data_IF_518230394182
#
_entry.id   IF_518230394182
#
_cell.length_a   1.000
_cell.length_b   1.000
_cell.length_c   1.000
_cell.angle_alpha   90.00
_cell.angle_beta   90.00
_cell.angle_gamma   90.00
#
_symmetry.space_group_name_H-M   'P 1'
#
loop_
_entity.id
_entity.type
_entity.pdbx_description
1 polymer ?
#
# COMPACT_ATOMS: atom_id res chain seq x y z
N UNK A 1 -37.29 84.95 -31.48
CA UNK A 1 -38.01 84.01 -32.75
C UNK A 1 -37.51 82.66 -32.73
N UNK A 2 -38.29 81.82 -32.09
CA UNK A 2 -38.18 80.52 -32.31
C UNK A 2 -37.56 79.81 -33.25
N UNK A 3 -36.60 78.83 -32.74
CA UNK A 3 -35.90 77.77 -33.75
C UNK A 3 -35.02 76.52 -33.61
N UNK A 4 -35.84 75.56 -33.61
CA UNK A 4 -35.68 73.90 -33.56
C UNK A 4 -34.09 73.57 -32.62
N UNK A 5 -33.96 73.12 -31.22
CA UNK A 5 -32.58 72.16 -31.15
C UNK A 5 -33.33 71.12 -32.15
N UNK A 6 -32.57 70.44 -33.26
CA UNK A 6 -32.20 69.30 -33.71
C UNK A 6 -31.47 68.33 -33.00
N UNK A 7 -32.05 67.23 -32.73
CA UNK A 7 -31.08 66.19 -31.94
C UNK A 7 -30.68 65.33 -32.77
N UNK A 8 -29.29 65.38 -33.18
CA UNK A 8 -28.78 64.40 -33.95
C UNK A 8 -28.77 62.78 -33.23
N UNK A 9 -29.13 61.62 -33.90
CA UNK A 9 -29.76 60.97 -33.43
C UNK A 9 -28.41 60.35 -33.81
N UNK A 10 -27.40 59.63 -32.86
CA UNK A 10 -26.00 58.64 -32.89
C UNK A 10 -27.31 57.50 -33.47
N UNK A 11 -26.71 56.90 -34.85
CA UNK A 11 -27.28 55.57 -35.01
C UNK A 11 -26.31 54.63 -34.56
N UNK A 12 -27.00 54.35 -33.29
CA UNK A 12 -25.98 52.74 -32.82
C UNK A 12 -26.60 51.72 -33.63
N UNK A 13 -25.41 51.17 -34.16
CA UNK A 13 -25.31 50.26 -35.13
C UNK A 13 -26.06 49.02 -34.62
N UNK A 14 -27.00 48.41 -35.12
CA UNK A 14 -27.76 47.09 -34.87
C UNK A 14 -26.81 45.92 -33.71
N UNK A 15 -26.59 46.06 -32.57
CA UNK A 15 -26.19 44.64 -31.85
C UNK A 15 -25.98 43.74 -32.34
N UNK A 16 -25.01 42.97 -32.98
CA UNK A 16 -24.78 41.65 -33.93
C UNK A 16 -25.93 40.40 -33.42
N UNK A 17 -26.72 40.40 -33.33
CA UNK A 17 -28.40 39.42 -33.07
C UNK A 17 -27.72 37.84 -33.39
N UNK A 18 -27.41 37.55 -31.75
CA UNK A 18 -26.76 35.83 -31.48
C UNK A 18 -27.73 35.21 -32.33
N UNK A 19 -27.56 35.01 -33.21
CA UNK A 19 -28.16 33.84 -34.29
C UNK A 19 -27.67 32.48 -33.97
N UNK A 20 -28.92 31.88 -33.28
CA UNK A 20 -29.33 30.22 -32.77
C UNK A 20 -28.78 29.62 -33.84
N UNK A 21 -27.23 28.75 -32.88
CA UNK A 21 -26.57 27.99 -34.26
C UNK A 21 -27.83 26.72 -33.69
N UNK A 22 -27.64 26.23 -35.08
CA UNK A 22 -28.35 25.29 -35.29
C UNK A 22 -27.66 23.85 -34.54
N UNK A 23 -28.60 22.80 -34.05
CA UNK A 23 -27.86 21.84 -32.95
C UNK A 23 -26.52 21.24 -33.99
N UNK A 24 -26.98 20.92 -35.01
CA UNK A 24 -25.76 20.30 -35.78
C UNK A 24 -23.67 21.42 -35.85
N UNK A 25 -24.47 22.72 -35.84
CA UNK A 25 -23.22 23.63 -36.04
C UNK A 25 -22.65 23.67 -34.49
N UNK A 26 -23.67 23.68 -33.61
CA UNK A 26 -23.07 23.50 -31.70
C UNK A 26 -22.64 22.33 -31.54
N UNK A 27 -22.77 21.20 -32.17
CA UNK A 27 -22.39 19.70 -32.06
C UNK A 27 -20.89 20.17 -32.42
N UNK A 28 -20.73 20.35 -33.86
CA UNK A 28 -19.37 20.74 -35.05
C UNK A 28 -18.38 21.48 -33.90
N UNK A 29 -18.99 22.87 -33.17
CA UNK A 29 -17.82 23.57 -32.74
C UNK A 29 -17.75 22.75 -30.97
N UNK A 30 -18.44 21.68 -30.45
CA UNK A 30 -17.91 21.15 -29.40
C UNK A 30 -17.10 19.71 -29.87
N UNK A 31 -17.15 19.23 -30.69
CA UNK A 31 -15.94 18.54 -31.35
C UNK A 31 -14.30 19.06 -31.57
N UNK A 32 -15.14 20.31 -32.36
CA UNK A 32 -13.51 21.03 -32.69
C UNK A 32 -12.93 21.62 -31.30
N UNK A 33 -13.59 22.08 -30.17
CA UNK A 33 -12.98 22.67 -28.92
C UNK A 33 -12.59 21.78 -28.26
N UNK A 34 -13.24 20.09 -28.29
CA UNK A 34 -12.99 19.25 -28.20
C UNK A 34 -11.52 18.45 -28.39
N UNK A 35 -11.23 18.43 -29.76
CA UNK A 35 -10.06 18.65 -30.81
C UNK A 35 -8.80 19.10 -30.15
N UNK A 36 -8.90 20.74 -30.21
CA UNK A 36 -8.16 21.59 -29.78
C UNK A 36 -7.85 21.53 -28.34
N UNK A 37 -8.77 21.23 -27.22
CA UNK A 37 -8.14 20.49 -25.97
C UNK A 37 -7.15 19.13 -26.02
N UNK A 38 -7.54 18.36 -26.63
CA UNK A 38 -7.08 17.66 -26.47
C UNK A 38 -5.65 17.62 -27.62
N UNK A 39 -5.02 18.28 -28.59
CA UNK A 39 -4.52 18.45 -29.07
C UNK A 39 -3.01 20.07 -28.14
N UNK A 40 -3.97 20.56 -27.80
CA UNK A 40 -2.99 21.28 -26.17
C UNK A 40 -2.55 20.20 -25.39
N UNK A 41 -3.70 19.14 -24.87
CA UNK A 41 -2.93 18.18 -23.78
C UNK A 41 -2.40 17.19 -24.15
N UNK A 42 -1.92 17.47 -26.03
CA UNK A 42 -0.88 15.95 -26.78
C UNK A 42 0.72 17.21 -26.72
N UNK A 43 0.50 18.46 -26.66
CA UNK A 43 1.65 19.01 -26.38
C UNK A 43 2.14 19.61 -25.30
N UNK A 44 1.47 19.66 -23.94
CA UNK A 44 1.78 19.44 -22.78
C UNK A 44 2.96 19.28 -22.11
N UNK A 45 4.04 20.40 -22.28
CA UNK A 45 5.48 19.44 -21.42
C UNK A 45 4.92 18.92 -20.19
N UNK A 46 4.70 19.38 -19.99
CA UNK A 46 3.94 18.30 -18.43
C UNK A 46 3.82 17.01 -19.06
N UNK A 47 2.85 16.38 -20.41
CA UNK A 47 2.80 15.18 -20.71
C UNK A 47 3.30 14.53 -21.85
N UNK A 48 4.10 15.72 -22.48
CA UNK A 48 5.49 15.04 -22.66
C UNK A 48 6.18 13.98 -22.14
N UNK A 49 5.74 12.95 -21.47
CA UNK A 49 6.85 12.32 -21.08
C UNK A 49 7.41 11.80 -22.61
N UNK A 50 9.00 11.53 -22.50
CA UNK A 50 9.15 10.30 -23.26
C UNK A 50 8.51 8.99 -23.32
N UNK A 51 7.50 9.15 -23.98
CA UNK A 51 6.93 7.59 -24.58
C UNK A 51 8.40 6.88 -25.09
N UNK A 52 9.24 6.13 -24.09
CA UNK A 52 10.34 5.14 -24.66
C UNK A 52 9.22 4.12 -25.60
N UNK A 53 9.38 3.86 -26.29
CA UNK A 53 8.59 2.79 -27.05
C UNK A 53 9.48 1.78 -25.91
N UNK A 54 8.44 1.00 -25.38
CA UNK A 54 8.93 -0.32 -24.27
C UNK A 54 9.79 -1.08 -25.70
N UNK A 55 10.66 -1.27 -25.61
CA UNK A 55 11.42 -2.27 -26.55
C UNK A 55 10.93 -3.53 -26.06
N UNK A 56 9.80 -4.27 -26.50
CA UNK A 56 9.51 -5.36 -26.12
C UNK A 56 10.27 -6.14 -26.85
N UNK A 57 11.70 -7.06 -25.73
CA UNK A 57 12.42 -7.37 -25.79
C UNK A 57 12.01 -8.78 -26.51
N UNK A 58 12.31 -9.21 -27.76
CA UNK A 58 11.61 -10.67 -28.43
C UNK A 58 12.79 -11.48 -27.78
N UNK A 59 12.01 -12.54 -27.18
CA UNK A 59 12.77 -13.76 -26.91
C UNK A 59 12.14 -14.70 -27.81
N UNK A 60 13.32 -15.82 -28.22
CA UNK A 60 13.22 -16.92 -29.19
C UNK A 60 12.78 -18.04 -28.64
N UNK A 61 12.54 -18.03 -27.34
CA UNK A 61 11.73 -19.42 -26.75
C UNK A 61 10.90 -18.84 -25.73
N UNK A 62 9.60 -19.52 -25.14
CA UNK A 62 8.88 -19.45 -24.20
C UNK A 62 10.09 -19.36 -22.59
N UNK A 63 10.57 -20.42 -23.04
CA UNK A 63 11.76 -21.05 -22.03
C UNK A 63 12.67 -19.44 -21.09
N UNK A 64 12.81 -18.93 -22.36
CA UNK A 64 14.28 -17.64 -22.02
C UNK A 64 13.96 -16.11 -21.50
N UNK A 65 12.15 -16.51 -22.30
CA UNK A 65 11.28 -15.39 -21.67
C UNK A 65 11.03 -15.15 -20.08
N UNK A 66 10.88 -16.66 -20.20
CA UNK A 66 10.71 -16.63 -18.43
C UNK A 66 11.98 -17.15 -17.60
N UNK A 67 12.87 -17.55 -17.99
CA UNK A 67 14.20 -17.22 -17.11
C UNK A 67 14.86 -15.96 -17.15
N UNK A 68 14.57 -14.78 -18.04
CA UNK A 68 14.64 -13.66 -18.25
C UNK A 68 13.62 -12.60 -17.11
N UNK A 69 12.46 -12.88 -17.10
CA UNK A 69 11.50 -12.72 -16.29
C UNK A 69 11.97 -13.03 -14.67
N UNK A 70 12.39 -13.95 -14.10
CA UNK A 70 12.68 -14.62 -12.71
C UNK A 70 14.34 -13.70 -12.75
N UNK A 71 15.07 -13.80 -13.40
CA UNK A 71 16.45 -12.80 -12.69
C UNK A 71 16.71 -11.58 -12.96
N UNK A 72 14.92 -10.76 -13.90
CA UNK A 72 15.31 -9.39 -13.00
C UNK A 72 14.50 -9.06 -11.82
N UNK A 73 13.26 -10.35 -11.87
CA UNK A 73 12.82 -10.20 -10.40
C UNK A 73 13.58 -10.80 -9.12
N UNK A 74 14.77 -11.71 -9.65
CA UNK A 74 15.54 -11.43 -8.61
C UNK A 74 16.52 -10.55 -8.30
N UNK A 75 17.29 -10.32 -9.28
CA UNK A 75 17.99 -8.63 -9.32
C UNK A 75 16.61 -7.29 -8.36
N UNK A 76 16.00 -7.60 -8.57
CA UNK A 76 14.25 -6.52 -8.31
C UNK A 76 14.58 -6.90 -6.52
N UNK A 77 14.30 -8.42 -5.91
CA UNK A 77 14.33 -8.97 -5.03
C UNK A 77 15.73 -8.56 -3.88
N UNK A 78 16.74 -8.62 -4.46
CA UNK A 78 18.18 -8.34 -3.86
C UNK A 78 17.85 -6.78 -3.60
N UNK A 79 17.75 -6.01 -4.77
CA UNK A 79 17.87 -4.74 -4.39
C UNK A 79 17.05 -4.55 -2.90
N UNK A 80 16.00 -4.82 -3.28
CA UNK A 80 14.71 -4.49 -1.87
C UNK A 80 15.33 -4.62 -1.11
N UNK A 81 16.25 -6.14 -0.64
CA UNK A 81 16.55 -6.23 0.31
C UNK A 81 17.63 -5.58 0.72
N UNK A 82 18.51 -5.33 0.04
CA UNK A 82 19.39 -4.18 0.89
C UNK A 82 18.98 -2.66 1.12
N UNK A 83 18.13 -2.60 0.52
CA UNK A 83 17.42 -1.19 1.03
C UNK A 83 16.24 -1.34 2.29
N UNK A 84 16.12 -2.87 2.86
CA UNK A 84 15.44 -3.43 3.68
C UNK A 84 16.47 -3.32 4.79
N UNK A 85 17.29 -3.83 4.95
CA UNK A 85 18.71 -3.84 5.74
C UNK A 85 18.65 -2.03 6.37
N UNK A 86 18.84 -1.16 5.76
CA UNK A 86 18.91 0.28 5.96
C UNK A 86 17.85 0.72 7.14
N UNK A 87 16.73 -0.10 7.21
CA UNK A 87 15.75 0.16 7.93
C UNK A 87 15.84 -0.88 9.02
N UNK A 88 16.69 -1.66 9.13
CA UNK A 88 16.78 -2.82 10.26
C UNK A 88 17.54 -1.59 11.59
N UNK A 89 16.74 -1.83 12.64
CA UNK A 89 17.65 -1.15 13.92
C UNK A 89 18.43 -1.94 14.14
N UNK A 90 19.33 -1.80 14.76
CA UNK A 90 20.23 -2.66 15.64
C UNK A 90 19.40 -3.01 16.86
N UNK A 91 19.47 -3.77 17.23
CA UNK A 91 18.72 -4.45 18.91
C UNK A 91 19.89 -4.06 19.74
N UNK A 92 19.95 -3.14 20.39
CA UNK A 92 20.64 -2.78 21.26
C UNK A 92 20.07 -3.51 22.15
N UNK A 93 20.81 -4.12 22.71
CA UNK A 93 21.04 -4.46 23.98
C UNK A 93 20.92 -4.00 25.44
N UNK A 94 19.83 -3.32 25.13
CA UNK A 94 19.73 -2.66 26.72
C UNK A 94 19.67 -3.86 27.66
N UNK A 95 19.94 -3.58 29.43
CA UNK A 95 20.31 -4.48 30.24
C UNK A 95 19.24 -4.95 30.54
N UNK A 96 19.10 -6.43 30.08
CA UNK A 96 17.91 -7.50 30.24
C UNK A 96 16.99 -7.29 31.72
N UNK A 97 16.13 -6.23 31.81
CA UNK A 97 14.90 -6.48 32.50
C UNK A 97 15.06 -8.00 32.95
N UNK A 98 15.30 -8.70 33.71
CA UNK A 98 14.53 -9.84 34.17
C UNK A 98 12.92 -9.57 34.36
N UNK A 99 11.86 -10.77 33.28
CA UNK A 99 10.88 -10.29 33.50
C UNK A 99 9.98 -10.76 34.79
N UNK A 100 9.46 -9.81 35.09
CA UNK A 100 8.99 -9.81 36.84
C UNK A 100 7.98 -11.47 36.29
N UNK A 101 8.23 -12.26 37.04
CA UNK A 101 7.74 -13.15 36.79
C UNK A 101 6.54 -13.36 37.95
N UNK A 102 5.38 -13.26 36.81
CA UNK A 102 3.82 -13.24 37.37
C UNK A 102 3.38 -14.74 37.50
N UNK A 103 3.08 -14.94 38.74
CA UNK A 103 2.52 -16.80 39.53
C UNK A 103 1.19 -16.50 38.37
N UNK A 104 1.12 -18.05 38.37
CA UNK A 104 -0.15 -18.29 37.07
C UNK A 104 -1.06 -17.55 37.67
N UNK A 105 -1.79 -17.13 39.21
CA UNK A 105 -2.99 -17.21 40.14
C UNK A 105 -2.85 -15.13 39.28
N UNK A 106 -1.83 -14.84 39.47
CA UNK A 106 -1.57 -13.32 39.01
C UNK A 106 -2.13 -13.21 37.58
N UNK A 107 -1.62 -13.82 36.79
CA UNK A 107 -1.79 -13.79 34.99
C UNK A 107 -3.41 -14.25 34.66
N UNK A 108 -3.59 -15.33 35.47
CA UNK A 108 -5.12 -15.24 35.51
C UNK A 108 -6.03 -13.97 35.72
N UNK A 109 -5.83 -13.86 37.01
CA UNK A 109 -6.61 -12.49 37.34
C UNK A 109 -6.65 -11.09 36.40
N UNK A 110 -5.25 -10.87 35.87
CA UNK A 110 -4.89 -9.66 34.61
C UNK A 110 -5.82 -10.59 33.54
N UNK A 111 -5.37 -11.38 33.20
CA UNK A 111 -6.26 -11.99 31.62
C UNK A 111 -7.81 -11.42 31.84
N UNK A 112 -7.93 -12.07 33.25
CA UNK A 112 -9.77 -11.52 33.36
C UNK A 112 -10.13 -10.01 33.45
N UNK A 113 -9.33 -9.50 33.75
CA UNK A 113 -9.28 -7.81 33.70
C UNK A 113 -9.12 -7.14 32.84
N UNK A 114 -8.10 -7.82 31.80
CA UNK A 114 -8.06 -7.20 30.33
C UNK A 114 -9.07 -7.54 29.71
N UNK A 115 -9.88 -8.64 29.57
CA UNK A 115 -10.47 -9.07 28.88
C UNK A 115 -12.63 -8.10 29.38
N UNK A 116 -12.38 -7.68 30.39
CA UNK A 116 -13.57 -6.46 30.71
C UNK A 116 -13.12 -5.04 30.34
N UNK A 117 -11.68 -4.49 30.36
CA UNK A 117 -11.50 -3.38 30.18
C UNK A 117 -11.34 -3.15 28.08
N UNK A 118 -11.47 -1.97 27.98
CA UNK A 118 -11.53 -1.36 26.67
C UNK A 118 -10.34 -0.57 26.23
N UNK A 119 -9.86 -0.57 26.80
CA UNK A 119 -8.48 -0.12 26.37
C UNK A 119 -7.33 -0.82 25.42
N UNK A 120 -7.30 0.14 24.41
CA UNK A 120 -6.78 -0.84 22.64
C UNK A 120 -5.51 0.24 22.28
N UNK A 121 -5.10 -0.21 21.54
CA UNK A 121 -3.86 0.61 20.89
C UNK A 121 -3.36 -0.18 19.64
N UNK A 122 -4.37 0.33 18.72
CA UNK A 122 -3.81 -0.09 17.07
C UNK A 122 -2.76 -0.26 16.80
N UNK A 123 -2.06 -1.13 15.78
CA UNK A 123 -1.28 -1.63 15.17
C UNK A 123 -1.53 -1.42 13.75
N UNK A 124 -1.30 -0.66 12.86
CA UNK A 124 -1.43 -0.92 11.43
C UNK A 124 -0.50 -0.93 10.91
N UNK A 125 -0.29 -0.91 9.32
CA UNK A 125 0.13 -1.14 8.38
C UNK A 125 2.11 -0.67 8.68
N UNK A 126 1.89 0.13 9.56
CA UNK A 126 3.52 0.55 9.74
C UNK A 126 4.55 -0.03 10.55
N UNK A 127 3.33 -1.31 11.27
CA UNK A 127 4.01 -2.00 12.32
C UNK A 127 3.97 -1.20 13.60
N UNK A 128 5.17 -1.84 14.39
CA UNK A 128 5.66 -1.40 15.31
C UNK A 128 6.61 -0.17 15.30
N UNK A 129 6.36 1.30 16.04
CA UNK A 129 7.18 2.40 16.03
C UNK A 129 6.89 3.47 17.29
N UNK A 130 7.74 4.35 17.29
CA UNK A 130 7.92 4.92 18.67
C UNK A 130 6.58 5.30 19.39
N UNK A 131 5.94 5.85 18.27
CA UNK A 131 4.40 6.02 18.84
C UNK A 131 3.42 5.57 19.14
N UNK A 132 3.66 4.05 19.33
CA UNK A 132 2.92 2.81 19.32
C UNK A 132 3.22 2.73 20.86
N UNK A 133 4.82 2.76 21.22
CA UNK A 133 5.01 2.47 22.48
C UNK A 133 4.76 3.51 23.42
N UNK A 134 4.82 4.75 23.29
CA UNK A 134 4.18 5.84 23.73
C UNK A 134 2.97 6.30 24.18
N UNK A 135 1.98 5.61 23.14
CA UNK A 135 0.51 4.99 23.33
C UNK A 135 0.40 4.22 24.42
N UNK A 136 1.42 3.04 24.57
CA UNK A 136 1.04 1.88 25.61
C UNK A 136 1.08 2.70 26.92
N UNK A 137 2.22 3.63 26.67
CA UNK A 137 3.21 4.16 28.34
C UNK A 137 1.62 4.94 28.74
N UNK A 138 1.20 6.21 27.95
CA UNK A 138 -0.07 6.38 28.04
C UNK A 138 -1.31 6.15 28.46
N UNK A 139 -1.56 4.56 28.08
CA UNK A 139 -2.33 3.79 28.76
C UNK A 139 -1.96 3.60 30.09
N UNK A 140 -0.96 3.39 30.32
CA UNK A 140 -0.39 2.64 31.53
C UNK A 140 -0.75 3.52 32.74
N UNK A 141 -0.62 4.97 32.34
CA UNK A 141 -0.71 5.80 33.21
C UNK A 141 -1.91 5.48 34.45
N UNK A 142 -2.82 5.44 33.73
CA UNK A 142 -4.56 5.08 34.48
C UNK A 142 -4.71 3.65 34.58
N UNK A 143 -4.30 2.93 33.12
CA UNK A 143 -4.39 1.41 33.63
C UNK A 143 -3.72 0.32 33.81
N UNK A 144 -3.83 -0.62 34.55
CA UNK A 144 -2.68 -1.70 34.39
C UNK A 144 -2.92 -2.49 33.04
N UNK A 145 -3.08 -2.50 32.41
CA UNK A 145 -3.45 -3.73 31.29
C UNK A 145 -3.83 -2.30 30.13
N UNK A 146 -3.41 -2.78 28.60
CA UNK A 146 -3.50 -2.37 27.51
C UNK A 146 -3.88 -4.09 26.70
N UNK A 147 -4.94 -3.64 25.40
CA UNK A 147 -5.03 -4.34 24.08
C UNK A 147 -3.90 -3.99 22.96
N UNK A 148 -3.46 -4.78 22.44
CA UNK A 148 -2.75 -3.96 20.96
C UNK A 148 -3.10 -4.90 20.04
N UNK A 149 -4.02 -4.46 19.39
CA UNK A 149 -4.65 -4.65 18.23
C UNK A 149 -3.75 -4.61 17.11
N UNK A 150 -3.44 -5.58 16.49
CA UNK A 150 -2.35 -6.03 15.09
C UNK A 150 -3.52 -5.49 13.67
N UNK A 151 -3.60 -5.01 13.09
CA UNK A 151 -4.31 -5.05 11.53
C UNK A 151 -3.68 -4.42 10.32
N UNK A 152 -3.15 -4.85 9.27
CA UNK A 152 -3.28 -6.11 9.07
C UNK A 152 -2.35 -7.25 9.61
N UNK A 153 -2.36 -8.24 9.92
CA UNK A 153 -1.34 -9.32 10.74
C UNK A 153 -1.42 -10.51 9.81
N UNK A 154 -0.15 -10.86 9.55
CA UNK A 154 0.49 -12.22 8.96
C UNK A 154 -0.01 -13.26 10.48
N UNK A 155 0.27 -14.65 9.94
CA UNK A 155 -0.06 -15.09 10.89
C UNK A 155 0.73 -15.91 11.41
N UNK A 156 1.32 -15.62 12.53
CA UNK A 156 2.86 -15.87 13.25
C UNK A 156 3.34 -14.55 13.38
N UNK A 157 2.70 -13.48 12.75
CA UNK A 157 3.82 -12.14 12.92
C UNK A 157 3.31 -11.52 14.26
N UNK A 158 1.97 -11.77 14.85
CA UNK A 158 1.47 -11.42 16.55
C UNK A 158 2.46 -11.69 17.45
N UNK A 159 3.17 -12.90 16.99
CA UNK A 159 4.02 -13.14 18.38
C UNK A 159 5.99 -12.47 18.58
N UNK A 160 5.95 -12.39 16.76
CA UNK A 160 7.23 -11.28 16.54
C UNK A 160 7.07 -9.48 17.35
N UNK A 161 5.96 -9.23 17.13
CA UNK A 161 5.13 -8.24 17.73
C UNK A 161 5.45 -7.66 19.31
N UNK A 162 4.61 -9.70 19.76
CA UNK A 162 4.91 -9.50 21.09
C UNK A 162 6.02 -9.10 21.75
N UNK A 163 7.26 -10.21 21.27
CA UNK A 163 8.78 -9.70 21.95
C UNK A 163 8.98 -8.62 21.63
N UNK A 164 8.89 -7.72 20.73
CA UNK A 164 9.17 -6.72 20.18
C UNK A 164 8.79 -5.40 20.88
N UNK A 165 7.50 -5.53 21.28
CA UNK A 165 6.78 -4.54 22.33
C UNK A 165 7.56 -5.15 23.69
N UNK A 166 7.42 -6.16 24.00
CA UNK A 166 7.81 -6.74 25.61
C UNK A 166 9.32 -5.92 25.29
N UNK A 167 10.57 -6.06 24.68
CA UNK A 167 12.04 -5.38 24.54
C UNK A 167 11.40 -3.96 24.70
N UNK A 168 10.76 -3.11 23.77
CA UNK A 168 10.45 -1.88 23.97
C UNK A 168 9.88 -1.10 25.01
N UNK A 169 8.85 -1.51 25.05
CA UNK A 169 8.07 -0.97 26.46
C UNK A 169 8.24 -1.62 27.41
N UNK A 170 8.92 -2.53 28.20
CA UNK A 170 9.05 -3.48 29.12
C UNK A 170 7.77 -4.30 29.75
N UNK A 171 7.03 -3.89 28.74
CA UNK A 171 5.61 -4.98 29.61
C UNK A 171 5.35 -6.16 29.30
N UNK A 172 5.24 -6.72 30.17
CA UNK A 172 4.92 -8.17 30.20
C UNK A 172 3.76 -8.71 29.08
N UNK A 173 3.80 -9.66 28.06
CA UNK A 173 2.15 -10.04 27.09
C UNK A 173 2.01 -11.28 28.41
N UNK A 174 0.45 -10.97 28.83
CA UNK A 174 -0.05 -12.07 29.31
C UNK A 174 -1.06 -12.87 28.64
N UNK A 175 -1.17 -12.81 27.24
CA UNK A 175 -2.01 -14.07 26.11
C UNK A 175 -2.48 -12.91 25.04
N UNK A 176 -2.09 -13.72 23.74
CA UNK A 176 -2.49 -13.77 22.76
C UNK A 176 -3.82 -14.01 22.58
N UNK A 177 -4.88 -13.36 21.79
CA UNK A 177 -6.05 -13.35 21.60
C UNK A 177 -6.31 -13.77 19.99
N UNK A 178 -6.40 -14.56 19.40
CA UNK A 178 -6.19 -15.23 18.17
C UNK A 178 -5.24 -14.69 17.21
N UNK A 179 -5.27 -14.41 16.45
CA UNK A 179 -3.95 -13.83 15.49
C UNK A 179 -3.95 -12.47 15.48
N UNK A 180 -4.44 -11.24 15.76
CA UNK A 180 -4.18 -10.00 15.90
C UNK A 180 -4.24 -9.62 17.32
N UNK A 181 -4.66 -9.98 18.03
CA UNK A 181 -4.34 -9.11 19.32
C UNK A 181 -3.58 -9.54 20.79
N UNK A 182 -2.95 -9.01 21.17
CA UNK A 182 -2.32 -9.23 22.06
C UNK A 182 -2.58 -8.02 23.73
N UNK A 183 -2.47 -9.04 24.51
CA UNK A 183 -2.92 -8.12 26.08
C UNK A 183 -1.49 -7.89 26.73
N UNK A 184 -0.87 -6.72 27.13
CA UNK A 184 0.04 -6.24 27.78
C UNK A 184 -0.07 -5.88 29.27
N UNK A 185 0.74 -6.25 29.82
CA UNK A 185 0.61 -6.22 31.78
C UNK A 185 1.76 -4.48 31.20
N UNK A 186 1.58 -3.88 32.81
CA UNK A 186 3.21 -2.72 32.68
C UNK A 186 3.52 -3.34 33.48
N UNK A 187 3.21 -3.76 34.76
CA UNK A 187 4.09 -4.41 35.90
C UNK A 187 3.11 -3.95 37.18
N UNK A 188 3.73 -4.74 38.37
CA UNK A 188 3.15 -4.50 39.14
C UNK A 188 3.91 -2.47 40.04
N UNK A 189 5.12 -2.50 39.66
CA UNK A 189 5.99 -1.48 40.36
C UNK A 189 6.11 -0.44 38.89
N UNK A 190 5.21 -0.20 37.97
CA UNK A 190 5.17 0.82 36.62
C UNK A 190 5.28 1.96 37.21
N UNK A 191 6.58 2.92 36.64
CA UNK A 191 7.03 4.05 36.55
C UNK A 191 7.01 4.58 35.42
N UNK A 192 6.59 5.39 35.17
CA UNK A 192 6.74 6.54 33.69
C UNK A 192 8.32 6.83 33.28
N UNK A 193 8.54 6.30 32.04
CA UNK A 193 9.30 6.06 31.95
C UNK A 193 9.91 7.91 31.52
N UNK A 194 11.23 8.27 31.94
CA UNK A 194 11.69 9.82 31.33
C UNK A 194 11.58 10.02 30.37
N UNK A 195 11.97 8.95 29.10
CA UNK A 195 12.10 8.85 27.54
C UNK A 195 10.98 7.90 26.48
N UNK A 196 9.44 8.57 26.87
CA UNK A 196 8.05 7.47 26.49
C UNK A 196 8.24 7.03 25.24
N UNK A 197 9.15 7.43 24.35
CA UNK A 197 9.29 6.85 22.74
C UNK A 197 11.30 6.56 22.74
N UNK A 198 11.33 4.86 23.05
CA UNK A 198 12.66 4.78 22.69
C UNK A 198 13.26 4.73 21.42
N UNK A 199 14.59 5.18 21.57
CA UNK A 199 15.32 5.92 20.66
C UNK A 199 15.84 4.46 19.47
N UNK A 200 15.23 3.49 20.11
CA UNK A 200 15.76 2.02 19.47
C UNK A 200 14.65 1.50 18.57
N UNK A 201 13.42 2.90 18.31
CA UNK A 201 12.41 2.73 17.34
C UNK A 201 12.48 3.05 15.98
N UNK A 202 11.88 3.19 15.03
CA UNK A 202 12.12 3.81 13.79
C UNK A 202 10.86 5.01 13.27
N UNK A 203 10.85 5.86 12.80
CA UNK A 203 10.17 7.43 12.97
C UNK A 203 8.40 6.29 12.20
N UNK A 204 7.57 7.39 12.41
CA UNK A 204 6.59 7.24 11.96
C UNK A 204 6.68 7.01 10.70
N UNK A 205 7.70 7.75 9.39
CA UNK A 205 7.67 7.71 8.05
C UNK A 205 8.61 6.95 7.65
N UNK A 206 9.97 6.37 8.21
CA UNK A 206 10.49 5.45 7.91
C UNK A 206 10.35 4.04 8.21
N UNK A 207 9.08 3.80 9.66
CA UNK A 207 8.26 2.71 9.43
C UNK A 207 7.31 2.47 8.15
N UNK A 208 6.97 3.74 7.62
CA UNK A 208 5.79 3.21 6.86
C UNK A 208 6.59 2.74 5.26
N UNK A 209 7.72 3.25 5.15
CA UNK A 209 8.60 3.28 4.13
C UNK A 209 9.26 1.72 3.81
N UNK A 210 9.49 1.43 5.35
CA UNK A 210 10.39 -0.45 5.90
C UNK A 210 8.77 -1.11 5.43
N UNK A 211 7.54 -0.72 5.39
CA UNK A 211 5.88 -1.95 5.13
C UNK A 211 6.01 -1.94 3.76
N UNK A 212 6.15 -1.03 3.28
CA UNK A 212 6.50 -0.90 1.38
C UNK A 212 7.18 -1.56 0.93
N UNK A 213 8.12 -2.02 1.53
CA UNK A 213 9.46 -2.35 0.55
C UNK A 213 8.93 -4.13 0.80
N UNK A 214 8.99 -3.63 2.61
CA UNK A 214 8.53 -5.83 2.78
C UNK A 214 7.45 -6.23 1.70
N UNK A 215 5.91 -5.16 1.61
CA UNK A 215 4.98 -5.42 0.87
C UNK A 215 5.48 -5.86 -0.43
N UNK A 216 6.60 -4.73 -1.07
CA UNK A 216 7.03 -5.44 -2.29
C UNK A 216 7.70 -6.11 -2.41
N UNK A 217 8.46 -6.98 -1.23
CA UNK A 217 9.62 -7.69 -1.11
C UNK A 217 8.35 -8.96 -1.88
N UNK A 218 7.51 -8.81 -0.87
CA UNK A 218 7.01 -10.36 -1.04
C UNK A 218 6.09 -10.40 -2.15
N UNK A 219 5.48 -9.58 -2.64
CA UNK A 219 5.00 -9.52 -4.30
C UNK A 219 5.98 -10.19 -5.35
N UNK A 220 6.97 -9.52 -5.30
CA UNK A 220 8.23 -9.62 -6.26
C UNK A 220 8.39 -11.09 -6.09
N UNK A 221 8.75 -11.88 -4.30
CA UNK A 221 9.20 -13.50 -4.42
C UNK A 221 7.90 -13.97 -4.45
N UNK A 222 6.72 -14.10 -4.26
CA UNK A 222 5.26 -14.64 -4.89
C UNK A 222 5.41 -14.86 -6.59
N UNK A 223 5.80 -13.53 -7.58
CA UNK A 223 6.12 -13.41 -9.00
C UNK A 223 7.38 -14.43 -9.01
N UNK A 224 8.63 -14.58 -8.82
CA UNK A 224 9.55 -15.51 -8.64
C UNK A 224 9.01 -17.00 -8.49
N UNK A 225 8.13 -17.56 -6.96
CA UNK A 225 7.33 -18.54 -7.29
C UNK A 225 6.67 -19.06 -8.10
N UNK A 226 5.63 -18.18 -9.05
CA UNK A 226 4.48 -18.17 -9.86
C UNK A 226 5.65 -18.69 -10.89
N UNK A 227 6.31 -18.01 -11.40
CA UNK A 227 7.41 -17.97 -12.90
C UNK A 227 8.16 -19.14 -12.52
N UNK A 228 8.91 -19.70 -11.40
CA UNK A 228 9.73 -20.76 -11.67
C UNK A 228 8.48 -21.89 -11.87
N UNK A 229 7.65 -21.93 -11.06
CA UNK A 229 6.50 -23.30 -11.41
C UNK A 229 6.41 -23.09 -12.98
N UNK A 230 6.34 -22.08 -13.34
CA UNK A 230 5.91 -21.72 -15.11
C UNK A 230 6.81 -22.33 -15.54
N UNK A 231 8.28 -22.11 -15.57
CA UNK A 231 9.35 -22.78 -15.68
C UNK A 231 9.09 -24.29 -15.87
N UNK A 232 8.76 -24.97 -14.94
CA UNK A 232 9.06 -26.34 -14.73
C UNK A 232 8.16 -27.44 -15.51
N UNK A 233 6.85 -26.16 -15.18
CA UNK A 233 5.53 -26.77 -16.16
C UNK A 233 5.91 -26.80 -17.74
N UNK A 234 6.30 -25.61 -18.14
CA UNK A 234 7.33 -25.65 -19.73
C UNK A 234 8.00 -26.56 -19.58
N UNK A 235 9.46 -27.00 -18.92
CA UNK A 235 9.79 -28.02 -18.95
C UNK A 235 9.49 -30.30 -19.49
N UNK A 236 8.14 -29.89 -18.20
CA UNK A 236 7.42 -30.81 -18.30
C UNK A 236 6.63 -31.19 -19.37
N UNK A 237 6.06 -30.01 -19.93
CA UNK A 237 5.21 -30.16 -21.37
C UNK A 237 6.40 -30.34 -22.64
N UNK A 238 7.60 -29.98 -22.80
CA UNK A 238 8.09 -30.22 -23.67
C UNK A 238 8.76 -31.55 -23.63
N UNK A 239 8.80 -32.13 -22.32
CA UNK A 239 9.53 -33.43 -22.60
C UNK A 239 8.40 -34.17 -23.02
N UNK A 240 7.03 -34.44 -22.10
CA UNK A 240 6.06 -35.20 -22.91
C UNK A 240 5.11 -34.98 -24.38
N UNK A 241 5.40 -33.65 -24.95
CA UNK A 241 4.96 -33.52 -26.15
C UNK A 241 5.56 -33.20 -27.41
N UNK A 242 7.02 -33.10 -27.26
CA UNK A 242 8.76 -32.50 -27.88
C UNK A 242 8.54 -31.29 -28.07
N UNK A 243 9.32 -30.39 -28.33
CA UNK A 243 9.24 -28.61 -28.56
C UNK A 243 8.47 -28.27 -29.58
N UNK A 244 7.16 -27.81 -29.11
CA UNK A 244 6.58 -26.84 -30.04
C UNK A 244 6.90 -26.02 -31.45
N UNK A 245 8.31 -25.63 -30.97
CA UNK A 245 9.08 -25.23 -32.55
C UNK A 245 9.07 -25.97 -33.06
N UNK A 246 9.68 -27.21 -33.23
CA UNK A 246 10.35 -28.27 -33.81
C UNK A 246 9.07 -28.92 -34.36
N UNK A 247 8.08 -29.13 -33.65
CA UNK A 247 6.42 -29.93 -34.50
C UNK A 247 6.08 -29.13 -35.70
N UNK A 248 6.08 -27.57 -35.59
CA UNK A 248 5.75 -26.88 -36.72
C UNK A 248 6.86 -27.35 -38.20
N UNK A 249 8.31 -27.91 -37.72
CA UNK A 249 8.82 -27.55 -39.04
C UNK A 249 8.80 -29.24 -39.87
N UNK A 250 8.15 -30.33 -38.63
CA UNK A 250 7.83 -31.53 -38.85
C UNK A 250 6.86 -31.77 -39.80
N UNK A 251 6.03 -31.03 -40.04
CA UNK A 251 4.73 -30.82 -40.39
C UNK A 251 4.59 -30.33 -42.02
N UNK A 252 6.05 -29.13 -41.90
CA UNK A 252 5.85 -29.00 -43.22
C UNK A 252 7.02 -29.90 -43.96
N UNK A 253 7.97 -30.83 -43.35
CA UNK A 253 8.37 -32.00 -44.52
C UNK A 253 7.50 -33.02 -44.36
N UNK A 254 6.70 -33.71 -43.72
CA UNK A 254 5.26 -34.35 -44.02
C UNK A 254 4.82 -33.82 -45.25
N UNK A 255 3.70 -32.73 -45.46
CA UNK A 255 3.53 -31.86 -46.79
C UNK A 255 4.13 -31.83 -47.70
N UNK A 256 5.19 -31.76 -47.92
CA UNK A 256 5.94 -31.93 -49.22
C UNK A 256 6.40 -33.15 -49.77
N UNK A 257 6.10 -34.25 -49.43
CA UNK A 257 6.50 -35.68 -49.90
C UNK A 257 5.10 -36.73 -50.24
N UNK A 258 3.88 -36.45 -50.32
CA UNK A 258 3.10 -37.29 -50.88
C UNK A 258 1.89 -36.61 -51.62
N UNK A 259 2.53 -36.41 -53.01
CA UNK A 259 1.65 -36.47 -53.81
C UNK A 259 1.77 -38.30 -54.73
N UNK A 260 0.82 -39.04 -53.66
CA UNK A 260 0.12 -40.23 -54.49
C UNK A 260 -0.64 -41.08 -53.76
N UNK A 261 -1.53 -41.44 -54.28
CA UNK A 261 -3.09 -41.73 -54.21
C UNK A 261 -3.75 -42.20 -53.45
N UNK A 262 -5.11 -41.70 -54.05
CA UNK A 262 -6.49 -41.86 -52.90
C UNK A 262 -6.43 -43.20 -52.27
N UNK A 263 -7.66 -43.24 -51.50
CA UNK A 263 -8.91 -43.97 -51.55
C UNK A 263 -9.87 -43.72 -49.56
N UNK A 264 -10.75 -43.15 -49.97
CA UNK A 264 -12.18 -43.07 -49.11
C UNK A 264 -11.92 -44.36 -47.71
N UNK A 265 -12.18 -43.81 -46.51
CA UNK A 265 -13.19 -43.82 -45.50
C UNK A 265 -13.32 -43.67 -43.60
N UNK A 266 -14.50 -43.57 -43.78
CA UNK A 266 -15.01 -43.03 -42.45
C UNK A 266 -14.76 -43.59 -41.44
N UNK A 267 -14.31 -42.46 -40.57
CA UNK A 267 -14.40 -42.90 -39.00
C UNK A 267 -14.81 -41.96 -37.84
N UNK A 268 -15.74 -41.66 -37.27
CA UNK A 268 -16.15 -40.51 -36.51
C UNK A 268 -15.96 -41.07 -34.70
N UNK A 269 -14.91 -40.57 -34.16
CA UNK A 269 -14.63 -40.70 -32.82
C UNK A 269 -14.31 -39.42 -32.43
N UNK A 270 -15.30 -38.49 -31.98
CA UNK A 270 -15.32 -38.11 -30.47
C UNK A 270 -14.51 -36.84 -30.23
N UNK A 271 -15.42 -35.72 -29.56
CA UNK A 271 -14.68 -35.18 -27.71
C UNK A 271 -13.91 -33.92 -27.91
N UNK A 272 -14.95 -33.17 -27.85
CA UNK A 272 -14.99 -31.73 -27.06
C UNK A 272 -14.51 -31.81 -25.68
N UNK A 273 -13.41 -30.79 -25.86
CA UNK A 273 -12.92 -30.62 -24.45
C UNK A 273 -12.81 -28.82 -24.58
N UNK A 274 -13.49 -28.20 -24.53
CA UNK A 274 -12.92 -26.65 -24.78
C UNK A 274 -12.02 -26.64 -23.44
N UNK A 275 -10.86 -26.08 -23.97
CA UNK A 275 -10.00 -25.69 -23.05
C UNK A 275 -10.33 -24.27 -22.37
N UNK A 276 -10.86 -23.62 -21.72
CA UNK A 276 -10.85 -22.82 -20.77
C UNK A 276 -10.14 -21.98 -20.86
N UNK A 277 -9.45 -21.00 -21.67
CA UNK A 277 -8.05 -19.93 -21.57
C UNK A 277 -8.51 -19.16 -20.48
N UNK A 278 -7.74 -19.26 -19.49
CA UNK A 278 -7.48 -18.72 -18.12
C UNK A 278 -6.80 -17.34 -18.86
N UNK A 279 -7.01 -16.20 -18.85
CA UNK A 279 -6.66 -14.60 -20.02
C UNK A 279 -6.31 -14.47 -18.59
N UNK A 280 -5.17 -14.32 -17.88
CA UNK A 280 -4.08 -13.57 -16.83
C UNK A 280 -3.83 -13.04 -17.10
N UNK A 281 -3.92 -11.75 -18.13
CA UNK A 281 -3.11 -10.58 -18.44
C UNK A 281 -2.70 -9.57 -17.14
N UNK A 282 -2.10 -10.25 -16.27
CA UNK A 282 -1.61 -9.42 -14.79
C UNK A 282 -0.06 -8.93 -15.46
N UNK A 283 -0.06 -7.49 -16.09
CA UNK A 283 1.42 -7.08 -16.37
C UNK A 283 1.62 -6.53 -15.14
N UNK A 284 2.80 -7.52 -14.87
CA UNK A 284 3.67 -7.18 -13.16
C UNK A 284 4.51 -5.57 -13.84
N UNK A 285 3.52 -4.42 -13.41
CA UNK A 285 3.98 -3.54 -13.56
C UNK A 285 5.61 -2.83 -13.03
N UNK A 286 6.43 -3.02 -13.42
CA UNK A 286 7.98 -2.49 -13.14
C UNK A 286 8.23 -0.97 -13.07
N UNK A 287 6.94 -0.57 -12.85
CA UNK A 287 7.79 1.00 -12.18
C UNK A 287 6.96 1.34 -10.59
N UNK A 288 7.78 1.52 -9.84
CA UNK A 288 7.73 2.26 -8.87
C UNK A 288 9.12 3.20 -8.95
N UNK A 289 8.81 4.41 -9.07
CA UNK A 289 9.08 5.67 -9.12
C UNK A 289 10.63 5.69 -8.37
N UNK A 290 11.90 6.20 -8.96
CA UNK A 290 12.73 7.18 -8.51
C UNK A 290 11.88 8.32 -8.25
N UNK A 291 11.91 8.45 -6.53
CA UNK A 291 11.34 9.74 -6.24
C UNK A 291 12.81 10.56 -6.03
N UNK A 292 13.17 10.98 -6.99
CA UNK A 292 14.28 12.70 -6.76
C UNK A 292 13.41 13.53 -5.44
N UNK A 293 13.96 13.70 -4.49
CA UNK A 293 13.82 14.41 -3.35
C UNK A 293 14.40 16.03 -4.58
N UNK A 294 12.99 17.10 -4.66
CA UNK A 294 13.12 18.17 -4.65
C UNK A 294 12.29 18.86 -3.61
N UNK A 295 13.68 19.59 -2.70
CA UNK A 295 13.69 20.43 -1.18
C UNK A 295 13.31 21.82 -1.86
N UNK A 296 11.96 22.17 -1.70
CA UNK A 296 11.55 23.58 -1.31
C UNK A 296 10.64 23.48 -0.23
N UNK A 297 10.68 24.31 0.89
CA UNK A 297 10.63 24.93 1.75
C UNK A 297 9.67 25.87 1.64
N UNK A 298 8.04 26.10 2.52
CA UNK A 298 7.11 27.14 3.05
C UNK A 298 6.46 26.63 4.16
N UNK A 299 7.64 26.70 5.32
CA UNK A 299 6.44 27.20 6.95
C UNK A 299 5.27 28.15 6.24
N UNK A 300 4.64 27.47 7.00
CA UNK A 300 3.26 28.33 7.75
C UNK A 300 2.40 27.42 8.78
N UNK A 301 3.18 28.08 10.40
CA UNK A 301 2.62 27.84 11.31
C UNK A 301 1.19 28.44 11.42
N UNK A 302 0.45 27.12 11.37
CA UNK A 302 -1.15 27.57 12.07
C UNK A 302 -1.24 27.15 13.72
N UNK A 303 -0.55 28.43 14.71
CA UNK A 303 -1.66 28.34 16.11
C UNK A 303 -2.83 27.75 15.82
N UNK A 304 -3.26 26.91 16.33
CA UNK A 304 -4.79 26.70 16.54
C UNK A 304 -4.91 26.27 18.25
N UNK A 305 -5.35 27.89 18.71
CA UNK A 305 -5.59 28.33 19.86
C UNK A 305 -6.70 27.86 20.08
N UNK A 306 -7.01 26.70 20.80
CA UNK A 306 -8.02 26.35 21.80
C UNK A 306 -7.72 26.59 23.40
N UNK A 307 -8.44 28.01 23.32
CA UNK A 307 -8.73 28.71 24.74
C UNK A 307 -9.93 27.27 25.58
N UNK A 308 -8.99 26.92 26.55
CA UNK A 308 -10.15 26.24 27.60
C UNK A 308 -10.71 27.27 28.56
N UNK A 309 -11.94 27.48 28.84
CA UNK A 309 -12.24 28.14 29.33
C UNK A 309 -12.62 27.08 30.83
N UNK A 310 -11.85 27.49 31.60
CA UNK A 310 -12.07 27.57 33.29
C UNK A 310 -12.74 28.16 34.04
N UNK A 311 -13.73 28.00 33.82
CA UNK A 311 -15.35 28.06 34.83
C UNK A 311 -14.84 28.12 36.82
N UNK A 312 -14.11 28.51 37.41
CA UNK A 312 -13.48 28.70 38.66
C UNK A 312 -15.42 29.18 39.52
N UNK A 313 -15.93 28.13 39.97
CA UNK A 313 -16.93 28.20 40.69
C UNK A 313 -15.95 27.77 42.33
N UNK A 314 -15.98 29.27 42.91
CA UNK A 314 -15.22 29.35 44.26
C UNK A 314 -16.66 28.74 45.15
N UNK A 315 -16.60 28.03 45.99
CA UNK A 315 -17.29 27.21 47.03
C UNK A 315 -17.19 27.81 48.24
N UNK A 316 -17.84 28.95 49.16
CA UNK A 316 -16.98 29.23 49.64
C UNK A 316 -17.62 28.40 50.92
N UNK A 317 -16.35 28.44 51.48
CA UNK A 317 -17.01 27.28 52.88
C UNK A 317 -16.71 28.14 54.19
N UNK A 318 -18.12 28.59 54.46
CA UNK A 318 -18.32 29.75 55.82
C UNK A 318 -17.69 28.33 57.16
N UNK A 319 -17.07 29.19 57.71
CA UNK A 319 -16.63 28.58 59.07
C UNK A 319 -17.46 29.10 60.04
N UNK A 320 -18.11 28.39 61.20
CA UNK A 320 -18.68 28.73 61.74
C UNK A 320 -18.58 28.93 63.39
N UNK A 321 -18.78 30.35 63.33
CA UNK A 321 -17.89 31.29 64.70
C UNK A 321 -19.01 30.65 66.03
N UNK A 322 -18.19 29.75 66.99
CA UNK A 322 -18.44 29.77 68.19
C UNK A 322 -18.38 30.75 69.37
N UNK A 323 -18.98 31.30 70.02
CA UNK A 323 -18.79 32.25 70.97
C UNK A 323 -18.00 32.40 72.14
N UNK A 324 -17.57 33.06 72.86
CA UNK A 324 -16.89 33.73 73.70
C UNK A 324 -15.35 33.11 73.78
#
# INVERSE_FOLDING_TARGET
MTGCQKLETHEIEPSKKRKWLTKKRLKLKRKREKSKRKDANKKDPRRIRPKGLKKKQNFPTAEARIKYKIEKAKLKEAMLVEKLKKYEVPEVQGPMVKPEELTGEERFYVKKMAQKKSNYVPIGRRGIFGGVILNMHLHWKKHETVKVICKPCKPGQVHEYARELERLSGGVAIQVIGNDTIVFYRGKNYVQPEVMSPIDTLSKKKALEKSKYEQSLETVRRFIAISEKELELYYRHVALYGNPQTRNADLELIFSKEERVCSSDHCDVSEDFSGMEVDSDYEFDSNEREFTEDETDSDVEEESNCQVDLEDGEEEFEVPKYPA
#
